data_IF_751791105945
#
_entry.id   IF_751791105945
#
_cell.length_a   1.000
_cell.length_b   1.000
_cell.length_c   1.000
_cell.angle_alpha   90.00
_cell.angle_beta   90.00
_cell.angle_gamma   90.00
#
_symmetry.space_group_name_H-M   'P 1'
#
loop_
_entity.id
_entity.type
_entity.pdbx_description
1 polymer ?
#
# COMPACT_ATOMS: atom_id res chain seq x y z
N UNK A 1 -46.55 -6.96 -18.19
CA UNK A 1 -45.14 -7.48 -18.15
C UNK A 1 -44.13 -6.99 -17.55
N UNK A 2 -43.56 -7.70 -16.57
CA UNK A 2 -43.11 -6.69 -15.35
C UNK A 2 -41.42 -7.32 -15.61
N UNK A 3 -40.85 -6.40 -16.03
CA UNK A 3 -39.38 -6.76 -16.37
C UNK A 3 -38.37 -5.88 -14.96
N UNK A 4 -38.38 -6.87 -14.14
CA UNK A 4 -37.53 -6.56 -12.89
C UNK A 4 -36.30 -7.20 -13.49
N UNK A 5 -35.49 -6.25 -13.34
CA UNK A 5 -33.99 -6.42 -13.92
C UNK A 5 -33.47 -6.41 -12.25
N UNK A 6 -32.69 -7.78 -11.93
CA UNK A 6 -32.14 -8.38 -10.57
C UNK A 6 -30.82 -7.51 -11.20
N UNK A 7 -30.15 -6.17 -10.70
CA UNK A 7 -28.63 -6.44 -10.65
C UNK A 7 -28.08 -7.02 -9.68
N UNK A 8 -27.21 -8.40 -10.02
CA UNK A 8 -26.74 -9.17 -8.89
C UNK A 8 -25.47 -8.22 -8.56
N UNK A 9 -25.34 -8.03 -8.11
CA UNK A 9 -24.23 -6.85 -6.75
C UNK A 9 -23.46 -8.36 -6.78
N UNK A 10 -22.34 -9.02 -7.46
CA UNK A 10 -21.81 -9.41 -6.95
C UNK A 10 -20.55 -8.63 -5.70
N UNK A 11 -20.74 -8.98 -5.11
CA UNK A 11 -19.83 -8.05 -4.07
C UNK A 11 -19.19 -9.68 -3.76
N UNK A 12 -18.35 -9.91 -4.08
CA UNK A 12 -17.04 -10.85 -4.10
C UNK A 12 -16.25 -10.48 -2.61
N UNK A 13 -16.70 -10.98 -1.30
CA UNK A 13 -16.67 -10.80 -0.06
C UNK A 13 -15.03 -10.93 -0.03
N UNK A 14 -14.19 -9.37 0.13
CA UNK A 14 -12.54 -10.01 0.32
C UNK A 14 -12.20 -10.26 1.47
N UNK A 15 -11.01 -11.28 1.34
CA UNK A 15 -10.69 -11.55 3.27
C UNK A 15 -10.34 -10.56 4.31
N UNK A 16 -9.95 -10.24 5.44
CA UNK A 16 -9.74 -9.45 6.20
C UNK A 16 -8.59 -9.03 5.84
N UNK A 17 -8.09 -7.82 6.23
CA UNK A 17 -6.85 -6.96 5.68
C UNK A 17 -6.97 -6.59 4.55
N UNK A 18 -7.31 -6.41 3.33
CA UNK A 18 -7.52 -5.69 1.91
C UNK A 18 -8.09 -4.17 2.46
N UNK A 19 -6.87 -3.03 2.00
CA UNK A 19 -7.06 -1.69 1.88
C UNK A 19 -7.40 -1.22 0.75
N UNK A 20 -8.74 -0.43 0.30
CA UNK A 20 -9.08 -0.10 -1.03
C UNK A 20 -8.44 1.23 -1.12
N UNK A 21 -7.60 1.16 -2.38
CA UNK A 21 -7.43 2.64 -2.57
C UNK A 21 -8.42 3.17 -3.14
N UNK A 22 -8.80 4.92 -3.05
CA UNK A 22 -10.05 5.73 -3.73
C UNK A 22 -9.60 6.43 -4.90
N UNK A 23 -8.16 6.00 -5.43
CA UNK A 23 -7.69 6.52 -6.67
C UNK A 23 -6.46 7.22 -6.89
N UNK A 24 -5.88 6.91 -5.44
CA UNK A 24 -4.15 7.42 -4.66
C UNK A 24 -3.47 6.14 -4.60
N UNK A 25 -2.30 6.83 -4.48
CA UNK A 25 -1.09 5.23 -3.70
C UNK A 25 -1.39 5.02 -2.15
N UNK A 26 -1.30 3.85 -2.18
CA UNK A 26 -1.39 3.28 -0.46
C UNK A 26 0.17 3.57 -0.40
N UNK A 27 0.21 3.59 1.61
CA UNK A 27 1.18 3.86 1.67
C UNK A 27 1.00 3.11 3.02
N UNK A 28 2.22 2.53 3.38
CA UNK A 28 3.12 2.31 5.14
C UNK A 28 3.64 3.11 5.76
N UNK A 29 3.44 2.95 6.86
CA UNK A 29 3.82 4.04 7.75
C UNK A 29 4.06 3.43 9.08
N UNK A 30 5.57 3.58 9.43
CA UNK A 30 5.52 3.04 11.07
C UNK A 30 4.67 4.05 11.97
N UNK A 31 4.05 2.66 12.51
CA UNK A 31 3.21 3.57 13.91
C UNK A 31 4.03 4.54 14.56
N UNK A 32 4.98 4.89 14.92
CA UNK A 32 6.30 5.48 15.93
C UNK A 32 5.81 6.96 14.86
N UNK A 33 5.78 7.12 13.73
CA UNK A 33 5.42 8.31 13.05
C UNK A 33 4.04 8.77 12.32
N UNK A 34 3.20 7.65 12.19
CA UNK A 34 2.15 7.66 11.94
C UNK A 34 1.08 9.01 12.36
N UNK A 35 1.38 9.74 13.25
CA UNK A 35 0.79 10.83 13.67
C UNK A 35 1.52 12.56 12.60
N UNK A 36 2.52 11.63 11.86
CA UNK A 36 3.59 12.88 11.29
C UNK A 36 3.32 12.92 10.12
N UNK A 37 2.46 11.81 9.39
CA UNK A 37 2.07 12.16 8.32
C UNK A 37 0.69 12.95 8.20
N UNK A 38 0.68 14.24 6.95
CA UNK A 38 -0.24 14.89 7.41
C UNK A 38 -0.95 14.45 6.34
N UNK A 39 -1.12 13.63 5.54
CA UNK A 39 -2.48 13.43 3.94
C UNK A 39 -2.10 14.44 3.49
N UNK A 40 -3.44 14.75 2.74
CA UNK A 40 -4.04 15.36 2.01
C UNK A 40 -4.52 16.70 3.07
N UNK A 41 -4.37 17.88 2.84
CA UNK A 41 -5.27 19.33 3.57
C UNK A 41 -6.04 19.57 2.90
N UNK A 42 -7.33 19.90 3.33
CA UNK A 42 -8.51 20.63 2.77
C UNK A 42 -8.37 21.72 2.59
N UNK A 43 -7.44 22.23 2.81
CA UNK A 43 -6.84 23.66 2.37
C UNK A 43 -6.33 24.01 0.58
N UNK A 44 -7.07 23.86 0.37
CA UNK A 44 -6.88 24.23 -1.39
C UNK A 44 -6.60 25.46 -0.92
N UNK A 45 -5.11 25.74 -1.49
CA UNK A 45 -4.75 27.19 -1.78
C UNK A 45 -4.25 28.43 -0.75
N UNK A 46 -3.77 28.01 0.68
CA UNK A 46 -3.33 28.78 1.20
C UNK A 46 -2.08 29.01 1.82
N UNK A 47 -1.15 27.98 1.01
CA UNK A 47 -0.10 28.56 0.54
C UNK A 47 1.12 28.18 -0.30
N UNK A 48 1.07 29.13 -1.35
CA UNK A 48 1.54 28.33 -2.27
C UNK A 48 3.35 27.91 -2.23
N UNK A 49 3.73 26.81 -2.35
CA UNK A 49 4.70 25.68 -2.18
C UNK A 49 4.97 25.24 -0.91
N UNK A 50 3.38 24.94 -0.15
CA UNK A 50 4.14 23.44 0.41
C UNK A 50 3.78 22.60 -0.32
N UNK A 51 4.59 21.61 -0.50
CA UNK A 51 4.35 20.09 -1.39
C UNK A 51 3.86 19.48 0.04
N UNK A 52 2.62 19.04 0.25
CA UNK A 52 1.45 17.80 1.32
C UNK A 52 2.40 16.34 0.89
N UNK A 53 2.47 15.49 1.60
CA UNK A 53 2.93 14.48 2.23
C UNK A 53 2.08 13.49 0.65
N UNK A 54 0.80 13.65 0.47
CA UNK A 54 0.08 12.96 -0.82
C UNK A 54 1.10 13.14 -1.70
N UNK A 55 1.06 14.60 -2.03
CA UNK A 55 1.44 15.36 -3.37
C UNK A 55 2.68 14.29 -3.71
N UNK A 56 3.29 14.02 -2.83
CA UNK A 56 5.19 13.52 -2.57
C UNK A 56 4.67 12.18 -2.66
N UNK A 57 3.97 11.30 -2.36
CA UNK A 57 3.52 9.86 -2.77
C UNK A 57 3.00 10.03 -4.31
N UNK A 58 2.28 10.72 -4.70
CA UNK A 58 1.66 10.82 -6.28
C UNK A 58 2.48 10.95 -6.62
N UNK A 59 3.91 12.16 -6.35
CA UNK A 59 4.85 12.00 -7.28
C UNK A 59 5.89 10.38 -7.70
N UNK A 60 6.19 10.08 -6.76
CA UNK A 60 6.93 8.59 -6.92
C UNK A 60 6.33 7.95 -8.30
N UNK A 61 7.58 7.74 -9.06
CA UNK A 61 7.16 7.57 -10.52
C UNK A 61 7.28 5.67 -10.84
N UNK A 62 7.57 4.60 -9.96
CA UNK A 62 8.29 3.60 -9.92
C UNK A 62 6.86 2.71 -8.92
N UNK A 63 7.28 1.38 -9.30
CA UNK A 63 6.03 0.92 -8.90
C UNK A 63 6.16 0.44 -7.26
N UNK A 64 7.03 1.01 -6.66
CA UNK A 64 7.47 1.98 -5.10
C UNK A 64 8.32 2.83 -4.88
N UNK A 65 8.37 3.16 -3.68
CA UNK A 65 9.34 4.11 -3.57
C UNK A 65 9.50 4.71 -1.78
N UNK A 66 10.40 5.07 -1.41
CA UNK A 66 10.60 5.41 -0.04
C UNK A 66 10.30 6.72 -0.02
N UNK A 67 9.71 7.62 0.86
CA UNK A 67 9.77 8.96 1.46
C UNK A 67 9.57 9.44 2.56
N UNK A 68 10.61 10.26 3.14
CA UNK A 68 10.60 10.64 4.71
C UNK A 68 9.13 11.21 5.35
N UNK A 69 9.39 10.69 6.68
CA UNK A 69 8.08 11.03 7.59
C UNK A 69 8.50 11.84 9.16
N UNK A 70 7.97 13.25 8.94
CA UNK A 70 8.65 13.95 10.00
C UNK A 70 9.91 14.08 9.95
N UNK A 71 10.66 14.32 11.19
CA UNK A 71 12.20 14.97 10.76
C UNK A 71 13.33 14.21 11.46
N UNK A 72 12.58 13.26 11.85
CA UNK A 72 13.73 11.93 12.88
C UNK A 72 13.96 11.14 11.33
N UNK A 73 14.13 11.01 10.02
CA UNK A 73 15.01 9.75 9.25
C UNK A 73 14.09 8.79 9.31
N UNK A 74 12.72 8.96 9.59
CA UNK A 74 11.62 7.61 9.35
C UNK A 74 11.42 7.76 8.00
N UNK A 75 10.71 6.69 7.21
CA UNK A 75 10.36 6.41 6.19
C UNK A 75 9.19 5.92 5.79
N UNK A 76 8.13 6.28 5.19
CA UNK A 76 6.78 5.31 4.76
C UNK A 76 7.25 4.98 3.64
N UNK A 77 7.11 3.28 3.44
CA UNK A 77 7.02 2.43 1.84
C UNK A 77 5.87 3.44 1.07
N UNK A 78 5.90 3.93 0.05
CA UNK A 78 4.79 4.20 -0.86
C UNK A 78 4.27 2.82 -1.76
N UNK A 79 3.47 2.42 -2.26
CA UNK A 79 2.66 1.71 -3.30
C UNK A 79 2.12 2.33 -4.19
N UNK A 80 3.30 2.62 -5.42
CA UNK A 80 2.69 4.11 -6.13
C UNK A 80 2.71 2.69 -7.24
N UNK A 81 2.39 3.74 -8.76
CA UNK A 81 2.00 3.75 -9.74
C UNK A 81 0.38 3.26 -10.33
N UNK A 82 -0.18 1.95 -10.52
CA UNK A 82 -1.96 2.19 -10.17
C UNK A 82 -2.15 1.74 -9.27
N UNK A 83 -3.35 2.49 -8.78
CA UNK A 83 -4.15 2.69 -7.76
C UNK A 83 -4.50 1.11 -7.83
N UNK A 84 -3.98 0.59 -6.63
CA UNK A 84 -4.55 -0.98 -6.89
C UNK A 84 -5.18 -1.16 -4.92
N UNK A 85 -6.16 -2.18 -4.53
CA UNK A 85 -6.15 -2.83 -3.59
C UNK A 85 -5.58 -3.10 -3.28
N UNK A 86 -4.81 -3.25 -1.67
CA UNK A 86 -3.52 -4.10 -1.76
C UNK A 86 -3.31 -4.71 -0.02
N UNK A 87 -2.82 -5.85 0.21
CA UNK A 87 -2.71 -6.09 1.08
C UNK A 87 -1.65 -6.78 1.74
N UNK A 88 -1.20 -6.69 3.57
CA UNK A 88 0.18 -7.38 3.40
C UNK A 88 0.07 -8.87 4.24
N UNK A 89 0.67 -9.46 3.73
CA UNK A 89 1.16 -10.73 3.78
C UNK A 89 2.13 -11.27 4.92
N UNK A 90 2.14 -11.51 5.84
CA UNK A 90 3.17 -11.46 7.11
C UNK A 90 3.88 -12.51 6.99
N UNK A 91 3.67 -13.50 7.10
CA UNK A 91 4.85 -14.78 6.78
C UNK A 91 5.60 -14.43 5.58
N UNK A 92 5.21 -14.49 4.25
CA UNK A 92 6.32 -13.66 3.16
C UNK A 92 6.65 -12.61 3.05
N UNK A 93 6.33 -11.66 4.02
CA UNK A 93 6.91 -10.36 3.89
C UNK A 93 6.26 -9.55 2.85
N UNK A 94 5.16 -9.73 2.12
CA UNK A 94 5.13 -8.92 1.49
C UNK A 94 3.29 -8.08 0.71
N UNK A 95 3.47 -7.09 0.41
CA UNK A 95 2.44 -6.34 -0.23
C UNK A 95 2.14 -7.08 -1.48
N UNK A 96 0.67 -7.81 -1.47
CA UNK A 96 0.10 -8.09 -2.99
C UNK A 96 -0.73 -7.01 -3.14
N UNK A 97 -0.72 -6.52 -4.56
CA UNK A 97 -1.53 -5.64 -5.14
C UNK A 97 -2.27 -6.28 -6.10
N UNK A 98 -3.41 -5.92 -5.91
CA UNK A 98 -4.79 -6.57 -7.25
C UNK A 98 -4.71 -5.11 -8.32
N UNK A 99 -3.81 -5.85 -8.97
CA UNK A 99 -4.06 -5.26 -10.53
C UNK A 99 -5.36 -5.71 -11.13
N UNK A 100 -5.37 -6.90 -11.74
CA UNK A 100 -6.32 -7.81 -12.41
C UNK A 100 -6.04 -9.48 -12.17
N UNK A 101 -7.89 -9.62 -11.50
CA UNK A 101 -7.85 -11.37 -10.83
C UNK A 101 -9.01 -11.53 -10.69
N UNK A 102 -9.69 -12.45 -11.10
CA UNK A 102 -10.77 -12.72 -11.19
C UNK A 102 -11.91 -13.21 -9.59
N UNK A 103 -10.56 -13.54 -9.03
CA UNK A 103 -10.63 -14.35 -6.88
C UNK A 103 -9.41 -13.62 -6.99
N UNK A 104 -9.44 -13.60 -5.19
CA UNK A 104 -8.82 -13.61 -4.01
C UNK A 104 -7.55 -14.56 -4.39
N UNK A 105 -8.16 -15.98 -4.34
CA UNK A 105 -7.36 -17.06 -4.45
C UNK A 105 -6.65 -17.15 -5.82
N UNK A 106 -6.94 -16.82 -6.63
CA UNK A 106 -6.34 -16.57 -8.29
C UNK A 106 -5.01 -15.38 -7.93
N UNK A 107 -5.73 -14.39 -7.61
CA UNK A 107 -4.40 -13.10 -6.94
C UNK A 107 -3.55 -13.27 -6.40
N UNK A 108 -4.13 -14.43 -5.32
CA UNK A 108 -2.95 -15.19 -4.09
C UNK A 108 -2.15 -16.01 -5.21
N UNK A 109 -2.47 -16.76 -5.91
CA UNK A 109 -1.68 -18.17 -6.14
C UNK A 109 -0.71 -17.29 -7.18
N UNK A 110 -0.85 -16.26 -8.29
CA UNK A 110 -0.28 -15.77 -9.08
C UNK A 110 0.55 -14.70 -8.09
N UNK A 111 0.74 -13.69 -7.25
CA UNK A 111 1.69 -13.58 -6.32
C UNK A 111 2.69 -14.42 -5.67
N UNK A 112 2.17 -15.95 -5.15
CA UNK A 112 3.23 -16.34 -5.13
C UNK A 112 3.92 -17.70 -6.18
N UNK A 113 2.94 -17.32 -7.13
CA UNK A 113 4.34 -18.05 -8.63
C UNK A 113 5.06 -16.81 -8.77
N UNK A 114 4.98 -15.50 -8.37
CA UNK A 114 5.62 -14.58 -8.84
C UNK A 114 7.36 -14.38 -7.71
N UNK A 115 6.56 -14.83 -6.46
CA UNK A 115 7.56 -15.03 -5.40
C UNK A 115 8.67 -16.23 -5.54
N UNK A 116 8.09 -17.14 -6.31
CA UNK A 116 9.05 -18.38 -6.49
C UNK A 116 9.60 -18.34 -7.63
N UNK A 117 9.50 -17.21 -8.64
CA UNK A 117 10.33 -16.96 -10.13
C UNK A 117 11.43 -16.38 -9.86
N UNK A 118 12.80 -17.69 -10.00
CA UNK A 118 14.08 -16.83 -9.81
C UNK A 118 14.32 -15.77 -10.96
N UNK A 119 13.46 -15.91 -11.91
CA UNK A 119 14.25 -14.67 -13.52
C UNK A 119 12.67 -13.91 -13.10
N UNK A 120 12.09 -13.54 -12.13
CA UNK A 120 11.42 -12.48 -12.37
C UNK A 120 11.88 -11.13 -11.96
N UNK A 121 11.76 -10.12 -13.10
CA UNK A 121 12.19 -8.83 -12.93
C UNK A 121 12.07 -8.21 -12.15
N UNK A 122 12.64 -7.91 -10.82
CA UNK A 122 12.07 -7.24 -9.44
C UNK A 122 13.18 -5.61 -9.66
N UNK A 123 12.65 -4.66 -9.60
CA UNK A 123 12.78 -3.51 -9.45
C UNK A 123 13.46 -3.31 -8.01
N UNK A 124 15.03 -3.08 -7.83
CA UNK A 124 14.89 -2.65 -6.39
C UNK A 124 14.66 -0.49 -6.24
N UNK A 125 13.85 -1.01 -4.63
CA UNK A 125 13.05 0.25 -4.48
C UNK A 125 13.92 0.88 -3.16
N UNK A 126 14.74 0.10 -3.06
CA UNK A 126 16.29 0.72 -1.75
C UNK A 126 16.19 0.18 -0.22
N UNK A 127 16.62 0.75 0.96
CA UNK A 127 16.34 0.16 2.00
C UNK A 127 15.59 1.02 3.18
N UNK A 128 14.39 0.25 3.14
CA UNK A 128 13.35 0.16 4.11
C UNK A 128 13.94 0.30 5.83
N UNK A 129 13.73 1.68 6.29
CA UNK A 129 14.60 1.32 8.11
C UNK A 129 12.98 1.37 8.82
N UNK A 130 12.23 0.89 9.52
CA UNK A 130 11.21 0.87 10.36
C UNK A 130 12.35 0.14 12.22
N UNK A 131 10.89 0.47 12.83
CA UNK A 131 11.82 0.74 14.36
C UNK A 131 10.61 -0.14 14.71
N UNK A 132 9.71 -1.03 14.10
CA UNK A 132 8.72 -1.89 14.28
C UNK A 132 7.26 -2.13 13.50
N UNK A 133 6.51 -2.28 14.04
CA UNK A 133 5.16 -2.39 13.16
C UNK A 133 4.60 -1.17 12.77
N UNK A 134 3.75 -1.42 11.14
CA UNK A 134 3.50 -0.17 10.45
C UNK A 134 1.78 -0.05 10.24
N UNK A 135 1.48 0.23 9.46
CA UNK A 135 0.43 0.55 9.26
C UNK A 135 0.01 0.81 7.89
N UNK A 136 -0.68 0.03 6.94
CA UNK A 136 -1.07 0.05 5.41
C UNK A 136 -2.37 0.83 5.37
N UNK A 137 -2.41 2.12 4.48
CA UNK A 137 -3.38 3.23 4.61
C UNK A 137 -3.51 3.77 3.22
N UNK A 138 -4.17 4.54 2.97
CA UNK A 138 -4.70 5.43 1.85
C UNK A 138 -4.05 7.02 2.60
N UNK A 139 -3.27 7.23 1.26
CA UNK A 139 -2.34 8.11 1.38
C UNK A 139 -2.88 9.71 1.82
N UNK A 140 -4.08 9.84 0.91
CA UNK A 140 -4.82 10.90 1.71
C UNK A 140 -4.92 10.94 2.95
N UNK A 141 -5.15 10.21 3.97
CA UNK A 141 -5.76 10.24 5.23
C UNK A 141 -4.47 10.54 5.97
N UNK A 142 -4.67 11.88 6.91
CA UNK A 142 -4.09 12.04 8.10
C UNK A 142 -3.81 10.95 8.51
N UNK A 143 -2.74 10.23 9.73
CA UNK A 143 -2.42 9.64 10.32
C UNK A 143 -2.78 9.46 11.56
N UNK A 144 -2.95 10.89 12.06
CA UNK A 144 -3.94 11.21 13.46
C UNK A 144 -5.30 10.60 13.12
N UNK A 145 -5.50 10.82 11.81
CA UNK A 145 -7.01 11.07 11.87
C UNK A 145 -7.87 9.24 11.28
N UNK A 146 -6.63 8.45 11.60
CA UNK A 146 -6.83 6.61 11.47
C UNK A 146 -8.04 6.91 12.12
N UNK A 147 -8.39 6.84 12.85
CA UNK A 147 -8.96 6.24 13.97
C UNK A 147 -10.56 7.31 14.52
N UNK A 148 -10.46 8.52 13.71
CA UNK A 148 -12.01 9.32 13.43
C UNK A 148 -12.76 8.46 12.46
N UNK A 149 -13.75 8.70 12.98
CA UNK A 149 -15.41 8.59 12.31
C UNK A 149 -15.68 9.42 11.29
N UNK A 150 -16.29 8.50 10.03
CA UNK A 150 -16.51 9.79 8.85
C UNK A 150 -17.96 10.48 9.32
N UNK A 151 -18.54 11.67 9.16
CA UNK A 151 -19.65 12.09 9.59
C UNK A 151 -20.93 11.26 8.95
N UNK A 152 -20.83 10.45 7.81
CA UNK A 152 -21.55 9.67 7.10
C UNK A 152 -21.56 8.18 7.46
N UNK A 153 -20.96 7.56 8.75
CA UNK A 153 -20.37 6.37 9.46
C UNK A 153 -19.15 6.01 8.96
N UNK A 154 -18.24 4.86 9.43
CA UNK A 154 -17.16 4.32 9.12
C UNK A 154 -16.46 5.24 9.35
N UNK A 155 -14.55 4.02 9.26
CA UNK A 155 -13.39 4.84 9.13
C UNK A 155 -12.41 4.22 8.21
N UNK A 156 -11.33 5.62 7.99
CA UNK A 156 -10.31 5.36 6.99
C UNK A 156 -9.92 3.57 6.98
N UNK A 157 -9.98 3.48 5.52
CA UNK A 157 -9.32 1.75 5.73
C UNK A 157 -8.15 1.86 5.82
N UNK A 158 -8.18 1.09 6.53
CA UNK A 158 -6.43 0.64 7.54
C UNK A 158 -6.28 -0.84 7.55
N UNK A 159 -4.62 -1.47 7.49
CA UNK A 159 -4.54 -2.87 7.75
C UNK A 159 -3.09 -2.91 8.44
N UNK A 160 -3.05 -3.87 9.48
CA UNK A 160 -1.61 -4.07 10.63
C UNK A 160 -0.64 -4.27 9.66
N UNK A 161 0.47 -3.90 9.66
CA UNK A 161 1.74 -4.45 9.14
C UNK A 161 2.86 -5.15 10.43
N UNK A 162 2.75 -6.40 10.83
CA UNK A 162 3.26 -7.00 11.62
C UNK A 162 5.01 -6.71 10.74
N UNK A 163 5.82 -6.00 10.74
CA UNK A 163 6.96 -5.94 10.52
C UNK A 163 7.81 -5.75 11.83
N UNK A 164 9.03 -6.44 11.68
CA UNK A 164 9.61 -6.17 13.00
C UNK A 164 10.56 -5.29 12.96
N UNK A 165 11.14 -4.35 14.33
CA UNK A 165 12.23 -3.47 14.06
C UNK A 165 13.47 -3.38 12.90
N UNK A 166 14.15 -3.00 11.93
CA UNK A 166 14.70 -3.67 11.32
C UNK A 166 15.46 -3.18 10.25
N UNK A 167 16.27 -3.28 8.90
CA UNK A 167 16.53 -2.63 7.91
C UNK A 167 16.14 -4.23 7.15
N UNK A 168 15.03 -3.18 5.63
CA UNK A 168 14.25 -4.22 4.61
C UNK A 168 14.58 -3.10 3.56
N UNK A 169 15.39 -4.36 2.58
CA UNK A 169 15.48 -4.35 1.19
C UNK A 169 14.11 -4.39 0.94
N UNK A 170 13.73 -3.29 0.29
CA UNK A 170 12.41 -3.55 -0.76
C UNK A 170 12.51 -3.77 -1.92
N UNK A 171 11.78 -4.08 -2.66
CA UNK A 171 11.77 -4.47 -4.06
C UNK A 171 10.37 -4.77 -4.51
N UNK A 172 10.66 -4.32 -5.73
CA UNK A 172 8.71 -4.46 -6.33
C UNK A 172 9.09 -5.03 -7.76
N UNK A 173 7.76 -5.92 -8.20
CA UNK A 173 7.22 -6.40 -9.26
C UNK A 173 5.95 -5.91 -9.80
N UNK A 174 5.84 -5.70 -10.56
CA UNK A 174 4.10 -5.95 -11.53
C UNK A 174 4.48 -6.93 -12.88
N UNK A 175 3.21 -7.82 -12.62
CA UNK A 175 2.84 -8.73 -13.64
C UNK A 175 2.09 -8.14 -14.34
N UNK A 176 2.03 -7.83 -15.65
CA UNK A 176 1.18 -7.43 -16.42
C UNK A 176 0.78 -8.21 -17.91
N UNK A 177 1.49 -8.74 -18.22
CA UNK A 177 1.89 -9.62 -19.43
C UNK A 177 0.35 -10.80 -19.52
N UNK A 178 0.39 -12.20 -19.05
CA UNK A 178 -0.63 -12.76 -18.96
C UNK A 178 -1.26 -12.63 -17.73
N UNK A 179 -3.32 -13.21 -17.81
CA UNK A 179 -3.61 -12.92 -16.96
C UNK A 179 -3.85 -13.82 -15.41
N UNK A 180 -3.75 -14.30 -14.16
CA UNK A 180 -3.92 -12.53 -13.80
C UNK A 180 -3.17 -11.92 -13.37
N UNK A 181 -2.99 -10.54 -13.17
CA UNK A 181 -1.90 -9.02 -13.22
C UNK A 181 -2.18 -9.03 -11.74
N UNK A 182 -0.71 -9.09 -11.45
CA UNK A 182 -0.31 -8.72 -9.86
C UNK A 182 0.95 -7.60 -9.74
N UNK A 183 0.50 -6.72 -8.86
CA UNK A 183 1.78 -5.88 -8.01
C UNK A 183 1.97 -7.02 -6.57
N UNK A 184 3.31 -7.36 -6.88
CA UNK A 184 4.28 -7.26 -5.16
C UNK A 184 5.13 -6.46 -5.38
N UNK A 185 5.12 -6.13 -3.88
CA UNK A 185 6.35 -5.54 -2.84
C UNK A 185 6.97 -6.11 -2.40
N UNK A 186 8.37 -6.80 -2.01
CA UNK A 186 8.44 -7.44 -1.28
C UNK A 186 9.69 -6.80 0.16
N UNK A 187 9.61 -7.44 0.84
CA UNK A 187 10.48 -6.84 2.19
C UNK A 187 11.28 -7.99 2.81
N UNK A 188 12.46 -8.12 2.22
CA UNK A 188 13.66 -8.89 2.48
C UNK A 188 14.42 -8.52 3.60
N UNK A 189 14.70 -9.08 4.76
CA UNK A 189 16.19 -8.50 5.24
C UNK A 189 17.26 -8.71 5.46
N UNK A 190 17.55 -7.02 5.25
CA UNK A 190 19.07 -6.38 4.59
C UNK A 190 19.76 -7.22 5.79
N UNK A 191 20.97 -7.89 5.87
CA UNK A 191 21.76 -8.68 6.38
C UNK A 191 22.93 -7.61 6.62
N UNK A 192 22.44 -7.46 8.00
CA UNK A 192 24.16 -6.36 8.79
C UNK A 192 25.35 -6.85 7.71
N UNK A 193 25.48 -5.85 6.94
CA UNK A 193 27.22 -5.68 6.55
C UNK A 193 28.26 -6.14 7.64
N UNK A 194 28.85 -6.83 7.42
CA UNK A 194 30.04 -7.03 8.42
C UNK A 194 30.82 -5.87 8.19
#
# INVERSE_FOLDING_TARGET
>A
MDHSSRAVSHSSRRSAGWVESLGGPLIVVPVSVLAEWSGCSESWGEEPGSVEDYDRACAVENWAGLLDVGTNGAQALVLADEPATSRYLPEQRVFVRWLAADSEDELLAAAQAVLADADAEWEDVGVWKTDGPAVLMVSTTAGAELNEEYPDGGRPEQAPVALPAGRWRVRAVHTTGEFPWVGSSSCCPKDRAE
#
